data_IF_833575052016
#
_entry.id   IF_833575052016
#
_cell.length_a   1.000
_cell.length_b   1.000
_cell.length_c   1.000
_cell.angle_alpha   90.00
_cell.angle_beta   90.00
_cell.angle_gamma   90.00
#
_symmetry.space_group_name_H-M   'P 1'
#
loop_
_entity.id
_entity.type
_entity.pdbx_description
1 polymer ?
#
# COMPACT_ATOMS: atom_id res chain seq x y z
N UNK A 1 11.95 10.50 -12.26
CA UNK A 1 11.73 9.51 -12.74
C UNK A 1 11.89 8.98 -11.23
N UNK A 2 11.13 8.15 -10.93
CA UNK A 2 11.42 7.57 -9.41
C UNK A 2 11.70 5.67 -9.33
N UNK A 3 12.97 5.95 -8.78
CA UNK A 3 13.56 4.90 -8.91
C UNK A 3 13.67 3.89 -7.26
N UNK A 4 13.56 2.46 -7.39
CA UNK A 4 13.37 1.85 -6.37
C UNK A 4 14.44 0.80 -6.44
N UNK A 5 15.33 0.81 -5.41
CA UNK A 5 16.82 0.09 -5.85
C UNK A 5 16.43 -1.31 -5.62
N UNK A 6 15.12 -1.79 -4.56
CA UNK A 6 15.16 -3.17 -4.17
C UNK A 6 14.78 -4.27 -5.18
N UNK A 7 15.65 -5.16 -4.65
CA UNK A 7 14.96 -6.58 -5.60
C UNK A 7 13.35 -7.32 -5.50
N UNK A 8 12.70 -6.09 -5.08
CA UNK A 8 11.49 -6.87 -4.10
C UNK A 8 10.26 -7.19 -5.09
N UNK A 9 9.85 -8.41 -5.28
CA UNK A 9 9.00 -8.95 -5.86
C UNK A 9 7.47 -8.30 -5.35
N UNK A 10 6.90 -7.61 -6.28
CA UNK A 10 5.71 -6.91 -5.37
C UNK A 10 6.02 -5.32 -6.04
N UNK A 11 6.58 -4.77 -6.33
CA UNK A 11 6.85 -2.99 -6.65
C UNK A 11 6.70 -3.12 -7.98
N UNK A 12 6.06 -1.75 -7.99
CA UNK A 12 5.15 -1.34 -9.49
C UNK A 12 5.25 0.14 -9.46
N UNK A 13 5.88 0.62 -10.61
CA UNK A 13 5.75 2.19 -10.43
C UNK A 13 4.93 2.89 -11.62
N UNK A 14 3.97 3.46 -11.76
CA UNK A 14 3.53 4.20 -12.43
C UNK A 14 3.91 5.65 -12.43
N UNK A 15 3.95 6.13 -13.56
CA UNK A 15 4.40 7.62 -13.93
C UNK A 15 3.67 8.05 -15.23
N UNK A 16 2.84 8.99 -15.04
CA UNK A 16 1.73 9.58 -15.85
C UNK A 16 2.85 11.02 -16.46
N UNK A 17 2.64 11.11 -17.31
CA UNK A 17 3.48 12.47 -18.00
C UNK A 17 2.17 13.53 -18.56
N UNK A 18 1.81 14.26 -17.96
CA UNK A 18 0.48 15.14 -18.51
C UNK A 18 1.44 16.56 -17.93
N UNK A 19 0.03 17.59 -17.88
CA UNK A 19 0.43 18.60 -17.53
C UNK A 19 1.26 19.01 -16.07
N UNK A 20 0.87 18.00 -15.04
CA UNK A 20 1.06 17.79 -14.05
C UNK A 20 2.10 16.42 -14.42
N UNK A 21 3.01 15.88 -14.03
CA UNK A 21 4.04 15.08 -13.60
C UNK A 21 2.86 13.82 -12.78
N UNK A 22 2.77 12.98 -12.55
CA UNK A 22 2.09 12.44 -11.63
C UNK A 22 3.07 10.49 -11.20
N UNK A 23 3.77 10.39 -10.22
CA UNK A 23 4.29 9.16 -10.21
C UNK A 23 3.96 8.22 -8.57
N UNK A 24 2.70 6.70 -9.08
CA UNK A 24 2.87 6.12 -8.54
C UNK A 24 3.31 4.73 -7.37
N UNK A 25 4.06 5.57 -6.67
CA UNK A 25 4.91 4.10 -5.94
C UNK A 25 3.81 2.74 -5.41
N UNK A 26 3.66 1.63 -5.88
CA UNK A 26 2.92 0.46 -5.54
C UNK A 26 3.81 -0.33 -4.63
N UNK A 27 3.70 -0.82 -3.65
CA UNK A 27 4.71 -2.37 -2.67
C UNK A 27 3.74 -2.83 -2.19
N UNK A 28 3.79 -4.19 -2.68
CA UNK A 28 2.92 -4.99 -2.15
C UNK A 28 3.52 -6.33 -0.97
N UNK A 29 3.18 -6.73 -0.35
CA UNK A 29 3.55 -7.47 1.05
C UNK A 29 3.99 -6.71 1.97
N UNK A 30 4.06 -5.40 2.01
CA UNK A 30 4.73 -4.66 2.76
C UNK A 30 5.30 -5.35 4.08
N UNK A 31 6.55 -5.17 4.53
CA UNK A 31 6.88 -6.21 5.75
C UNK A 31 7.64 -4.49 6.69
N UNK A 32 7.89 -4.68 7.78
CA UNK A 32 8.64 -3.52 8.81
C UNK A 32 10.11 -3.16 8.21
N UNK A 33 10.51 -4.16 7.35
CA UNK A 33 12.10 -3.69 6.48
C UNK A 33 11.49 -2.78 5.40
N UNK A 34 10.40 -2.49 4.91
CA UNK A 34 10.05 -1.60 3.68
C UNK A 34 10.17 -0.70 4.48
N UNK A 35 10.23 -0.42 5.64
CA UNK A 35 9.75 0.91 6.69
C UNK A 35 11.52 2.28 6.19
N UNK A 36 11.32 3.45 5.62
CA UNK A 36 12.27 4.29 5.10
C UNK A 36 11.93 5.33 4.45
N UNK A 37 12.90 6.11 4.13
CA UNK A 37 12.77 7.40 3.78
C UNK A 37 12.50 7.42 1.97
N UNK A 38 11.22 7.70 1.17
CA UNK A 38 11.47 7.53 0.07
C UNK A 38 10.88 9.04 -1.16
N UNK A 39 12.23 9.26 -1.70
CA UNK A 39 12.40 10.13 -2.71
C UNK A 39 11.57 9.75 -3.51
N UNK A 40 10.77 11.13 -4.28
CA UNK A 40 10.71 11.45 -5.91
C UNK A 40 11.75 12.09 -6.18
N UNK A 41 12.19 11.59 -7.24
CA UNK A 41 13.23 12.53 -8.03
C UNK A 41 13.16 12.76 -9.06
N UNK A 42 11.87 13.66 -9.98
CA UNK A 42 11.86 14.00 -11.08
C UNK A 42 13.27 14.33 -11.84
N UNK A 43 13.52 14.02 -13.07
CA UNK A 43 14.53 14.72 -14.04
C UNK A 43 14.33 15.93 -14.14
N UNK A 44 15.70 17.17 -13.63
CA UNK A 44 15.35 18.30 -14.20
C UNK A 44 14.06 18.71 -13.17
N UNK A 45 13.84 18.83 -12.00
CA UNK A 45 12.91 19.04 -10.96
C UNK A 45 13.24 19.14 -9.73
N UNK A 46 12.46 19.76 -8.73
CA UNK A 46 12.45 19.27 -7.29
C UNK A 46 12.81 18.17 -6.98
N UNK A 47 13.32 17.67 -6.18
CA UNK A 47 12.94 16.36 -5.06
C UNK A 47 11.82 16.69 -4.43
N UNK A 48 11.16 15.37 -3.84
CA UNK A 48 10.10 15.67 -2.67
C UNK A 48 10.42 14.10 -1.90
N UNK A 49 10.66 14.33 -0.86
CA UNK A 49 10.60 13.18 0.63
C UNK A 49 10.00 13.07 0.94
N UNK A 50 9.73 11.67 1.46
CA UNK A 50 8.21 11.31 2.58
C UNK A 50 8.84 10.10 3.30
N UNK A 51 8.93 10.10 4.93
CA UNK A 51 9.01 9.38 5.92
C UNK A 51 8.26 8.65 5.78
N UNK A 52 8.56 6.65 5.89
CA UNK A 52 7.14 6.07 5.97
C UNK A 52 7.98 5.02 7.06
N UNK A 53 6.58 4.79 7.91
CA UNK A 53 7.01 3.71 8.72
C UNK A 53 6.22 2.42 8.74
N UNK A 54 6.23 1.77 8.71
CA UNK A 54 5.72 -0.09 8.56
C UNK A 54 5.55 -0.43 9.65
N UNK A 55 4.02 -0.82 10.25
CA UNK A 55 3.94 -1.31 12.16
C UNK A 55 3.81 -2.58 11.57
N UNK A 56 3.81 -3.24 12.49
CA UNK A 56 3.06 -4.99 12.14
C UNK A 56 2.11 -4.79 13.06
N UNK A 57 0.40 -4.24 12.60
CA UNK A 57 -0.51 -4.33 13.53
C UNK A 57 -1.05 -5.75 13.55
N UNK A 58 -1.06 -6.29 14.75
CA UNK A 58 -1.83 -7.35 15.04
C UNK A 58 -3.61 -6.96 15.22
N UNK A 59 -3.73 -5.91 14.07
CA UNK A 59 -5.01 -5.36 13.38
C UNK A 59 -6.00 -5.90 12.74
N UNK A 60 -6.32 -7.30 12.01
CA UNK A 60 -6.85 -7.92 11.22
C UNK A 60 -7.71 -8.97 11.74
N UNK A 61 -7.53 -9.61 13.31
CA UNK A 61 -8.69 -10.61 14.29
C UNK A 61 -9.54 -9.43 14.56
N UNK A 62 -9.99 -8.18 14.49
CA UNK A 62 -10.80 -7.45 14.81
C UNK A 62 -11.50 -7.33 13.46
N UNK A 63 -11.86 -7.55 12.07
CA UNK A 63 -12.61 -7.70 10.83
C UNK A 63 -13.35 -9.13 10.60
N UNK A 64 -13.02 -9.96 11.49
CA UNK A 64 -14.08 -11.23 10.97
C UNK A 64 -13.83 -12.47 12.34
N UNK A 65 -15.21 -12.14 13.37
CA UNK A 65 -15.53 -12.81 14.13
C UNK A 65 -17.19 -12.80 13.87
N UNK A 66 -17.94 -13.43 12.45
CA UNK A 66 -18.65 -13.52 12.46
C UNK A 66 -19.36 -14.96 13.38
N UNK A 67 -20.13 -14.77 14.89
CA UNK A 67 -20.38 -15.94 15.01
C UNK A 67 -20.93 -16.89 14.09
N UNK A 68 -20.78 -18.13 14.02
CA UNK A 68 -21.82 -19.08 13.52
C UNK A 68 -23.07 -19.40 14.83
N UNK A 69 -23.95 -18.72 14.31
CA UNK A 69 -25.03 -19.58 14.96
C UNK A 69 -26.42 -20.06 14.31
N UNK A 70 -26.35 -21.72 14.53
CA UNK A 70 -27.42 -22.16 13.98
C UNK A 70 -28.51 -21.52 14.67
N UNK A 71 -29.71 -20.77 13.70
CA UNK A 71 -30.90 -20.74 14.08
C UNK A 71 -31.60 -20.64 12.73
N UNK A 72 -32.81 -21.83 13.11
CA UNK A 72 -34.04 -22.49 11.95
C UNK A 72 -34.74 -21.57 11.46
N UNK A 73 -35.15 -21.21 10.38
CA UNK A 73 -36.51 -20.89 9.50
C UNK A 73 -37.02 -19.82 9.88
N UNK A 74 -37.52 -18.82 8.89
CA UNK A 74 -38.73 -18.66 8.47
C UNK A 74 -39.35 -17.57 7.45
N UNK A 75 -39.66 -18.42 6.30
CA UNK A 75 -40.25 -17.64 5.35
C UNK A 75 -41.45 -17.17 5.38
N UNK A 76 -41.93 -15.72 5.18
CA UNK A 76 -42.92 -15.45 5.65
C UNK A 76 -42.74 -14.45 4.39
N UNK A 77 -43.66 -14.30 3.72
CA UNK A 77 -44.64 -14.11 2.64
C UNK A 77 -44.45 -12.96 1.68
#
# INVERSE_FOLDING_TARGET
MVSFDGSRQGVSITTDKGSVTTSILLIQDVTTKDSGLYICAPQGMKEASVRVRVLNGECLFFYARRKSGKGQRNILT
#
